data_IF_998535511936
#
_entry.id   IF_998535511936
#
_cell.length_a   1.000
_cell.length_b   1.000
_cell.length_c   1.000
_cell.angle_alpha   90.00
_cell.angle_beta   90.00
_cell.angle_gamma   90.00
#
_symmetry.space_group_name_H-M   'P 1'
#
loop_
_entity.id
_entity.type
_entity.pdbx_description
1 polymer ?
#
# COMPACT_ATOMS: atom_id res chain seq x y z
N UNK A 1 25.24 -6.96 19.49
CA UNK A 1 24.90 -8.11 20.47
C UNK A 1 23.07 -8.16 19.80
N UNK A 2 23.10 -9.82 19.35
CA UNK A 2 21.86 -10.50 18.79
C UNK A 2 20.66 -9.91 20.50
N UNK A 3 19.81 -9.36 20.70
CA UNK A 3 18.44 -9.28 21.13
C UNK A 3 18.15 -10.82 21.81
N UNK A 4 17.98 -10.70 23.05
CA UNK A 4 17.32 -12.07 24.09
C UNK A 4 16.40 -12.39 23.55
N UNK A 5 16.39 -13.86 23.33
CA UNK A 5 15.22 -14.48 22.31
C UNK A 5 13.77 -14.74 23.07
N UNK A 6 14.10 -14.34 24.67
CA UNK A 6 12.82 -14.16 25.32
C UNK A 6 12.01 -12.88 25.33
N UNK A 7 13.05 -11.60 25.08
CA UNK A 7 12.34 -10.55 24.36
C UNK A 7 11.99 -10.38 22.93
N UNK A 8 12.22 -11.19 22.13
CA UNK A 8 11.38 -11.44 20.74
C UNK A 8 10.18 -12.05 20.95
N UNK A 9 10.21 -12.96 21.69
CA UNK A 9 9.19 -13.60 22.34
C UNK A 9 7.79 -12.67 22.82
N UNK A 10 8.54 -12.32 23.90
CA UNK A 10 7.43 -11.16 24.82
C UNK A 10 6.68 -10.18 23.63
N UNK A 11 7.67 -9.54 23.11
CA UNK A 11 7.14 -8.74 21.69
C UNK A 11 6.14 -9.06 20.81
N UNK A 12 6.58 -10.38 20.46
CA UNK A 12 4.99 -10.92 19.60
C UNK A 12 4.14 -11.45 20.36
N UNK A 13 4.15 -11.56 21.39
CA UNK A 13 2.61 -12.36 22.02
C UNK A 13 2.00 -10.86 22.56
N UNK A 14 2.99 -10.00 22.90
CA UNK A 14 1.97 -8.33 23.10
C UNK A 14 1.72 -8.43 21.79
N UNK A 15 1.99 -7.92 20.84
CA UNK A 15 2.01 -7.61 19.72
C UNK A 15 0.45 -8.44 18.81
N UNK A 16 0.78 -9.73 19.25
CA UNK A 16 -0.37 -10.65 18.73
C UNK A 16 -1.69 -10.22 19.80
N UNK A 17 -1.75 -10.00 20.99
CA UNK A 17 -2.61 -9.55 22.06
C UNK A 17 -3.65 -8.01 21.32
N UNK A 18 -2.02 -7.15 21.40
CA UNK A 18 -2.70 -5.84 20.65
C UNK A 18 -3.52 -5.87 19.97
N UNK A 19 -2.65 -6.58 18.43
CA UNK A 19 -3.69 -6.56 17.23
C UNK A 19 -5.14 -7.52 17.33
N UNK A 20 -5.31 -8.52 18.73
CA UNK A 20 -5.94 -8.89 18.70
C UNK A 20 -7.34 -7.77 19.39
N UNK A 21 -6.91 -7.40 19.98
CA UNK A 21 -7.52 -6.43 20.59
C UNK A 21 -8.34 -5.41 20.16
N UNK A 22 -7.65 -4.55 19.45
CA UNK A 22 -7.53 -3.74 18.26
C UNK A 22 -8.52 -4.12 17.39
N UNK A 23 -8.63 -5.09 16.87
CA UNK A 23 -9.50 -5.74 15.67
C UNK A 23 -10.95 -6.28 16.49
N UNK A 24 -10.85 -6.48 17.96
CA UNK A 24 -12.18 -6.96 18.59
C UNK A 24 -13.03 -5.89 19.31
N UNK A 25 -12.45 -4.40 19.83
CA UNK A 25 -12.92 -3.61 20.22
C UNK A 25 -12.76 -2.59 20.16
N UNK A 26 -12.00 -1.84 19.05
CA UNK A 26 -11.36 -0.39 18.06
C UNK A 26 -11.79 -0.72 16.79
N UNK A 27 -11.81 -1.59 16.10
CA UNK A 27 -12.44 -1.92 14.50
C UNK A 27 -13.50 -1.44 14.48
N UNK A 28 -13.65 -0.33 13.06
CA UNK A 28 -15.11 0.08 13.60
C UNK A 28 -15.99 1.44 13.99
N UNK A 29 -14.18 2.17 14.73
CA UNK A 29 -14.64 3.30 15.30
C UNK A 29 -14.70 3.85 13.79
N UNK A 30 -15.21 5.41 13.60
CA UNK A 30 -15.38 5.84 12.74
C UNK A 30 -14.44 7.20 12.63
N UNK A 31 -13.58 7.41 11.60
CA UNK A 31 -12.91 8.78 11.18
C UNK A 31 -13.68 9.55 10.05
N UNK A 32 -13.03 11.24 9.78
CA UNK A 32 -13.74 12.17 9.27
C UNK A 32 -12.62 12.74 8.10
N UNK A 33 -12.29 12.32 6.57
CA UNK A 33 -11.58 12.76 5.86
C UNK A 33 -12.49 13.19 4.82
N UNK A 34 -12.49 14.84 4.52
CA UNK A 34 -12.99 15.73 3.59
C UNK A 34 -14.74 15.49 3.81
N UNK A 35 -14.80 15.99 5.02
CA UNK A 35 -16.69 15.09 5.21
C UNK A 35 -17.31 14.12 4.41
N UNK A 36 -16.51 13.22 4.72
CA UNK A 36 -16.76 11.61 4.38
C UNK A 36 -16.57 10.47 5.49
N UNK A 37 -17.38 10.01 6.10
CA UNK A 37 -16.82 9.16 6.89
C UNK A 37 -16.35 7.50 6.70
N UNK A 38 -15.38 7.47 7.30
CA UNK A 38 -14.56 6.12 7.23
C UNK A 38 -14.64 5.30 8.41
N UNK A 39 -14.12 3.72 8.67
CA UNK A 39 -13.73 2.98 9.72
C UNK A 39 -12.09 2.76 9.88
N UNK A 40 -11.34 2.99 11.28
CA UNK A 40 -10.64 2.12 11.28
C UNK A 40 -10.58 0.97 10.85
N UNK A 41 -9.52 0.84 10.14
CA UNK A 41 -9.00 -1.06 9.60
C UNK A 41 -8.02 -1.31 10.27
N UNK A 42 -7.91 -2.24 10.98
CA UNK A 42 -7.59 -3.37 12.03
C UNK A 42 -6.79 -4.91 11.66
N UNK A 43 -6.03 -5.16 10.48
CA UNK A 43 -5.75 -6.84 10.31
C UNK A 43 -4.26 -6.53 10.74
N UNK A 44 -3.94 -8.07 11.36
CA UNK A 44 -3.02 -8.95 11.54
C UNK A 44 -1.64 -8.92 10.70
N UNK A 45 -1.84 -8.72 9.41
CA UNK A 45 -0.77 -8.70 8.54
C UNK A 45 -0.44 -6.98 8.37
N UNK A 46 0.94 -6.47 8.85
CA UNK A 46 2.13 -5.21 8.93
C UNK A 46 1.24 -4.97 10.48
N UNK A 47 0.91 -5.72 11.39
CA UNK A 47 0.09 -4.88 12.62
C UNK A 47 -0.67 -3.68 12.27
N UNK A 48 -1.04 -3.18 11.16
CA UNK A 48 -2.26 -2.16 11.32
C UNK A 48 -2.94 -1.13 12.43
N UNK A 49 -3.24 -2.23 13.46
CA UNK A 49 -3.67 -1.32 15.07
C UNK A 49 -2.26 -0.41 15.57
N UNK A 50 -1.45 -0.47 15.28
CA UNK A 50 0.00 0.86 15.25
C UNK A 50 0.70 1.95 14.41
N UNK A 51 0.09 1.57 12.59
CA UNK A 51 0.37 2.40 12.11
C UNK A 51 -0.48 3.41 11.19
N UNK A 52 -0.06 3.76 10.10
CA UNK A 52 -1.31 4.71 9.09
C UNK A 52 -1.94 3.99 8.43
N UNK A 53 -1.59 2.45 8.29
CA UNK A 53 -2.22 1.62 7.33
C UNK A 53 -3.67 1.48 7.90
N UNK A 54 -4.07 1.72 9.44
CA UNK A 54 -5.43 1.83 10.26
C UNK A 54 -6.16 2.59 9.08
N UNK A 55 -5.91 3.73 8.34
CA UNK A 55 -6.61 5.08 8.16
C UNK A 55 -5.91 4.49 6.21
N UNK A 56 -4.91 4.33 5.89
CA UNK A 56 -4.78 4.55 4.78
C UNK A 56 -5.12 3.50 3.63
N UNK A 57 -5.59 2.35 4.37
CA UNK A 57 -5.78 1.12 3.56
C UNK A 57 -7.79 1.74 3.39
N UNK A 58 -8.66 1.26 4.12
CA UNK A 58 -9.85 1.82 4.08
C UNK A 58 -10.08 2.77 2.99
N UNK A 59 -9.40 4.19 3.52
CA UNK A 59 -9.22 4.90 2.69
C UNK A 59 -9.25 4.89 0.91
N UNK A 60 -7.95 4.15 0.62
CA UNK A 60 -7.47 4.11 -0.50
C UNK A 60 -8.73 3.13 -0.94
N UNK A 61 -9.01 1.98 -0.37
CA UNK A 61 -10.12 0.98 -0.49
C UNK A 61 -11.01 1.70 -1.08
N UNK A 62 -11.55 2.54 -0.36
CA UNK A 62 -12.84 3.03 -0.51
C UNK A 62 -12.91 3.83 -2.47
N UNK A 63 -11.77 4.32 -2.42
CA UNK A 63 -11.54 5.22 -3.91
C UNK A 63 -11.41 3.96 -5.14
N UNK A 64 -10.36 3.27 -4.73
CA UNK A 64 -9.96 2.21 -5.71
C UNK A 64 -11.60 1.42 -6.41
N UNK A 65 -12.71 1.28 -5.16
CA UNK A 65 -13.69 0.50 -5.88
C UNK A 65 -14.95 1.58 -6.40
N UNK A 66 -14.46 2.56 -6.70
CA UNK A 66 -15.09 3.88 -7.64
C UNK A 66 -14.64 3.85 -8.57
N UNK A 67 -13.74 3.18 -9.59
CA UNK A 67 -12.94 3.22 -10.98
C UNK A 67 -12.88 1.62 -10.61
N UNK A 68 -13.14 1.93 -12.15
CA UNK A 68 -13.06 0.15 -13.51
C UNK A 68 -12.07 -0.53 -13.21
N UNK A 69 -11.73 -1.86 -12.55
CA UNK A 69 -10.18 -2.38 -11.91
C UNK A 69 -9.34 -2.20 -13.22
N UNK A 70 -9.71 -2.50 -14.19
CA UNK A 70 -8.82 -2.31 -15.88
C UNK A 70 -8.54 -0.65 -15.42
N UNK A 71 -8.74 0.10 -14.84
CA UNK A 71 -8.43 1.71 -14.92
C UNK A 71 -7.86 1.72 -14.08
N UNK A 72 -7.58 1.19 -13.22
CA UNK A 72 -6.62 0.87 -11.53
C UNK A 72 -5.44 0.51 -11.99
N UNK A 73 -4.14 1.30 -11.17
CA UNK A 73 -2.53 0.55 -11.02
C UNK A 73 -2.64 0.96 -9.77
N UNK A 74 -2.66 -0.21 -8.97
CA UNK A 74 -1.57 -0.44 -7.84
C UNK A 74 -0.01 -0.26 -8.00
N UNK A 75 0.83 1.06 -7.02
CA UNK A 75 2.16 0.82 -7.15
C UNK A 75 2.62 0.07 -5.88
N UNK A 76 3.39 -0.74 -5.55
CA UNK A 76 3.45 -1.96 -4.24
C UNK A 76 2.47 -2.59 -4.22
N UNK A 77 2.55 -3.49 -3.92
CA UNK A 77 1.07 -4.73 -3.48
C UNK A 77 1.28 -4.81 -2.34
N UNK A 78 0.11 -3.99 -1.91
CA UNK A 78 -0.32 -3.83 -0.71
C UNK A 78 -1.85 -4.04 -0.72
N UNK A 79 -2.90 -3.74 -1.44
CA UNK A 79 -3.96 -3.95 -1.37
C UNK A 79 -4.26 -5.39 -1.47
N UNK A 80 -3.83 -6.31 -1.69
CA UNK A 80 -3.73 -7.39 -1.98
C UNK A 80 -3.68 -8.16 -1.02
N UNK A 81 -3.00 -7.71 0.07
CA UNK A 81 -2.69 -8.50 1.29
C UNK A 81 -4.11 -8.84 2.14
N UNK A 82 -4.99 -7.77 1.53
CA UNK A 82 -6.02 -7.02 2.90
C UNK A 82 -7.39 -7.34 1.88
N UNK A 83 -7.59 -7.59 0.23
CA UNK A 83 -9.09 -7.95 -0.36
C UNK A 83 -8.58 -8.52 -1.48
N UNK A 84 -9.74 -9.19 -2.20
CA UNK A 84 -9.31 -9.67 -3.61
C UNK A 84 -8.96 -8.21 -4.58
N UNK A 85 -8.18 -8.29 -4.83
CA UNK A 85 -7.86 -6.98 -5.84
C UNK A 85 -7.81 -7.49 -7.31
N UNK A 86 -8.28 -6.85 -8.10
CA UNK A 86 -8.64 -7.11 -10.02
C UNK A 86 -7.27 -6.24 -10.80
N UNK A 87 -7.03 -5.05 -10.15
CA UNK A 87 -6.62 -4.31 -10.62
C UNK A 87 -5.01 -4.95 -11.03
N UNK A 88 -4.50 -3.71 -12.07
CA UNK A 88 -2.83 -3.69 -12.08
C UNK A 88 -2.34 -3.41 -11.09
N UNK A 89 -1.63 -4.39 -10.87
CA UNK A 89 -0.05 -4.03 -9.52
C UNK A 89 1.14 -4.08 -10.21
N UNK A 90 1.93 -3.17 -10.05
CA UNK A 90 3.57 -3.44 -10.04
C UNK A 90 4.07 -3.30 -8.76
N UNK A 91 5.40 -4.11 -8.52
CA UNK A 91 5.87 -4.32 -7.81
C UNK A 91 7.33 -4.67 -7.96
N UNK A 92 8.59 -3.91 -7.56
CA UNK A 92 10.08 -4.59 -7.89
C UNK A 92 10.51 -5.65 -7.56
N UNK A 93 9.59 -5.82 -6.33
CA UNK A 93 10.59 -7.14 -5.49
C UNK A 93 9.43 -8.22 -5.10
N UNK A 94 8.43 -7.97 -4.78
CA UNK A 94 7.14 -8.87 -4.64
C UNK A 94 6.83 -9.74 -5.50
N UNK A 95 7.24 -10.87 -4.99
CA UNK A 95 6.94 -12.39 -6.27
C UNK A 95 5.48 -12.62 -5.60
N UNK A 96 3.95 -12.51 -6.75
CA UNK A 96 2.58 -12.64 -5.71
C UNK A 96 2.19 -12.80 -7.26
N UNK A 97 0.80 -13.80 -6.85
CA UNK A 97 -0.08 -13.83 -8.39
C UNK A 97 -0.64 -12.51 -8.54
N UNK A 98 -0.80 -12.03 -10.06
CA UNK A 98 -1.26 -10.90 -10.66
C UNK A 98 -0.09 -10.11 -10.45
N UNK A 99 1.30 -9.83 -9.57
CA UNK A 99 2.01 -8.72 -9.76
C UNK A 99 3.12 -8.83 -10.79
N UNK A 100 2.91 -7.86 -11.36
CA UNK A 100 4.25 -7.43 -12.55
C UNK A 100 5.16 -6.75 -11.86
N UNK A 101 6.61 -7.76 -11.73
CA UNK A 101 7.94 -7.62 -11.36
C UNK A 101 8.41 -6.50 -12.39
N UNK A 102 7.95 -5.39 -12.14
CA UNK A 102 8.62 -4.63 -13.28
C UNK A 102 9.17 -2.79 -12.19
N UNK A 103 10.50 -2.33 -12.50
CA UNK A 103 10.55 -1.24 -11.58
C UNK A 103 9.93 0.14 -12.00
N UNK A 104 9.28 0.59 -11.01
CA UNK A 104 8.48 1.86 -11.47
C UNK A 104 8.62 2.74 -12.72
N UNK A 105 9.47 3.36 -12.84
CA UNK A 105 10.37 4.02 -13.59
C UNK A 105 10.45 3.55 -15.12
N UNK A 106 10.82 1.90 -15.30
CA UNK A 106 10.63 1.40 -16.16
C UNK A 106 9.03 1.16 -17.02
N UNK A 107 8.17 0.87 -15.93
CA UNK A 107 6.98 0.40 -16.41
C UNK A 107 6.41 1.37 -17.45
N UNK A 108 5.72 0.66 -18.59
CA UNK A 108 4.62 1.12 -19.32
C UNK A 108 3.93 0.66 -20.19
N UNK A 109 2.57 0.88 -19.43
CA UNK A 109 1.35 0.69 -19.48
C UNK A 109 0.71 0.29 -21.32
N UNK A 110 -0.42 -0.61 -22.01
CA UNK A 110 -0.60 -0.83 -23.21
C UNK A 110 -1.87 0.44 -23.16
N UNK A 111 -2.67 0.98 -22.02
CA UNK A 111 -3.32 1.93 -21.89
C UNK A 111 -3.04 2.74 -20.75
N UNK A 112 -4.06 4.34 -20.87
CA UNK A 112 -3.37 4.65 -19.45
C UNK A 112 -4.58 4.42 -18.49
N UNK A 113 -4.42 4.85 -17.07
CA UNK A 113 -4.78 4.71 -15.88
C UNK A 113 -5.85 6.00 -15.59
N UNK A 114 -6.67 5.89 -15.06
CA UNK A 114 -7.48 6.51 -14.23
C UNK A 114 -7.12 6.65 -13.11
N UNK A 115 -6.94 5.61 -12.76
CA UNK A 115 -6.65 6.07 -11.01
C UNK A 115 -4.93 4.93 -10.55
N UNK A 116 -4.19 5.87 -10.27
CA UNK A 116 -2.94 5.45 -9.74
C UNK A 116 -2.96 5.54 -8.53
N UNK A 117 -2.41 4.26 -7.11
CA UNK A 117 -2.58 4.67 -6.43
C UNK A 117 -0.70 3.76 -5.82
N UNK A 118 -0.39 4.37 -4.68
CA UNK A 118 1.00 3.94 -3.85
C UNK A 118 0.79 4.16 -2.58
N UNK A 119 0.96 3.27 -1.40
CA UNK A 119 0.84 2.93 -0.38
C UNK A 119 1.98 2.79 0.31
N UNK A 120 2.83 3.73 1.12
CA UNK A 120 4.14 3.50 1.48
C UNK A 120 5.39 2.51 0.84
N UNK A 121 5.14 2.82 -0.55
CA UNK A 121 5.96 2.49 -1.50
C UNK A 121 7.24 3.54 -2.23
N UNK A 122 6.29 4.84 -2.92
CA UNK A 122 7.30 5.51 -3.69
C UNK A 122 8.64 6.07 -2.88
N UNK A 123 8.31 6.21 -1.20
CA UNK A 123 9.60 6.61 -0.70
C UNK A 123 10.72 5.75 -0.58
N UNK A 124 10.56 4.39 -0.84
CA UNK A 124 11.78 3.60 -0.92
C UNK A 124 12.21 3.40 -2.23
N UNK A 125 11.63 4.09 -3.33
CA UNK A 125 12.34 4.06 -4.68
C UNK A 125 13.21 4.53 -4.99
N UNK A 126 14.58 3.92 -5.23
CA UNK A 126 15.99 4.31 -5.23
C UNK A 126 16.36 4.14 -3.63
N UNK A 127 16.13 4.23 -2.61
CA UNK A 127 16.84 4.17 -1.22
C UNK A 127 17.22 3.15 -1.09
N UNK A 128 16.09 1.92 -1.26
CA UNK A 128 16.41 0.63 -1.01
C UNK A 128 17.08 -0.25 -2.09
N UNK A 129 17.46 0.29 -3.28
CA UNK A 129 18.84 0.10 -3.32
C UNK A 129 20.40 0.34 -3.35
N UNK A 130 20.90 -0.60 -4.15
CA UNK A 130 22.52 -0.37 -4.58
C UNK A 130 22.82 -0.04 -6.32
N UNK A 131 23.08 0.61 -6.71
CA UNK A 131 23.54 1.70 -5.83
C UNK A 131 22.22 2.78 -5.58
N UNK A 132 22.70 3.46 -4.57
CA UNK A 132 21.48 4.17 -4.49
C UNK A 132 21.24 5.29 -5.02
N UNK A 133 19.87 5.82 -5.12
CA UNK A 133 19.60 6.62 -6.40
C UNK A 133 18.37 7.68 -5.55
N UNK A 134 18.73 8.85 -5.15
CA UNK A 134 17.96 9.79 -4.84
C UNK A 134 16.46 10.53 -5.64
N UNK A 135 17.41 10.65 -6.78
CA UNK A 135 16.59 10.94 -7.79
C UNK A 135 15.73 10.27 -8.37
N UNK A 136 15.57 8.82 -8.08
CA UNK A 136 14.61 8.07 -8.78
C UNK A 136 12.97 8.09 -8.19
N UNK A 137 12.53 8.87 -7.18
CA UNK A 137 11.74 8.83 -6.94
C UNK A 137 10.34 9.76 -7.85
N UNK A 138 11.40 10.47 -8.08
CA UNK A 138 10.89 11.73 -9.01
C UNK A 138 10.92 11.70 -10.39
N UNK A 139 12.01 10.72 -10.96
CA UNK A 139 11.50 9.73 -12.21
C UNK A 139 10.16 8.53 -11.97
N UNK A 140 10.18 8.22 -11.21
CA UNK A 140 8.80 7.33 -10.89
C UNK A 140 8.19 7.97 -11.26
N UNK A 141 7.45 9.21 -10.55
CA UNK A 141 6.44 10.10 -10.22
C UNK A 141 6.03 11.18 -11.48
N UNK A 142 7.24 11.02 -12.60
CA UNK A 142 7.20 11.62 -13.78
C UNK A 142 6.78 10.51 -14.98
N UNK A 143 7.11 9.16 -14.61
CA UNK A 143 7.02 8.12 -15.35
C UNK A 143 5.23 7.91 -14.96
N UNK A 144 4.90 7.97 -13.81
CA UNK A 144 3.64 7.13 -13.45
C UNK A 144 3.00 8.45 -14.47
N UNK A 145 3.02 9.78 -13.69
CA UNK A 145 2.21 10.98 -14.46
C UNK A 145 1.90 10.74 -16.48
N UNK A 146 2.64 10.17 -17.07
CA UNK A 146 2.57 9.74 -17.91
C UNK A 146 1.96 8.35 -18.30
N UNK A 147 1.66 7.68 -17.40
CA UNK A 147 0.76 6.46 -17.36
C UNK A 147 -0.74 6.88 -17.36
N UNK A 148 -0.94 8.27 -16.13
CA UNK A 148 -2.15 8.55 -16.41
C UNK A 148 -3.05 9.26 -17.76
N UNK A 149 -4.59 8.88 -17.66
CA UNK A 149 -5.48 9.17 -18.42
C UNK A 149 -5.52 10.92 -18.00
N UNK A 150 -6.22 11.53 -19.58
CA UNK A 150 -5.79 13.32 -19.22
C UNK A 150 -6.79 13.50 -17.95
N UNK A 151 -7.86 13.14 -17.40
CA UNK A 151 -8.12 12.84 -16.01
C UNK A 151 -7.78 12.15 -14.77
N UNK A 152 -7.08 11.64 -15.33
CA UNK A 152 -6.22 10.15 -14.31
C UNK A 152 -5.92 10.96 -12.89
N UNK A 153 -5.81 10.40 -11.94
CA UNK A 153 -5.54 10.80 -10.45
C UNK A 153 -3.92 10.06 -9.75
N UNK A 154 -3.49 10.16 -9.41
CA UNK A 154 -2.43 9.54 -8.59
C UNK A 154 -2.32 9.79 -7.04
#
# INVERSE_FOLDING_TARGET
MPEPAIKVILRTWRRSLLSAYYRRFKAGRPFTVCGVDYRYFYHANNQTYCDERAVEIPLLWAIVQRVPPERVLEVGNVLSHYFPTHHDVVDKYERAPGVRNIDVVDFRPTQPYDLIVSISTLEHVGFNEEPLEPEKPWRAIRNLQRCLSPQGRL
#
